data_IF_204372216277
#
_entry.id   IF_204372216277
#
_cell.length_a   1.000
_cell.length_b   1.000
_cell.length_c   1.000
_cell.angle_alpha   90.00
_cell.angle_beta   90.00
_cell.angle_gamma   90.00
#
_symmetry.space_group_name_H-M   'P 1'
#
loop_
_entity.id
_entity.type
_entity.pdbx_description
1 polymer ?
#
# COMPACT_ATOMS: atom_id res chain seq x y z
N UNK A 1 36.33 -24.64 26.57
CA UNK A 1 35.75 -25.12 28.14
C UNK A 1 34.74 -25.82 28.29
N UNK A 2 34.83 -26.86 29.10
CA UNK A 2 33.65 -27.39 29.60
C UNK A 2 32.95 -26.37 30.52
N UNK A 3 31.75 -25.64 30.26
CA UNK A 3 30.80 -25.02 30.98
C UNK A 3 30.27 -25.92 32.26
N UNK A 4 30.73 -25.81 33.89
CA UNK A 4 30.00 -26.55 34.46
C UNK A 4 28.95 -25.76 35.16
N UNK A 5 27.55 -26.58 34.49
CA UNK A 5 26.39 -25.98 34.74
C UNK A 5 26.62 -26.42 36.22
N UNK A 6 25.56 -25.75 37.32
CA UNK A 6 25.31 -25.76 38.80
C UNK A 6 24.43 -26.95 38.30
N UNK A 7 24.02 -28.30 38.90
CA UNK A 7 22.90 -28.77 38.87
C UNK A 7 21.76 -28.14 39.40
N UNK A 8 21.98 -27.65 40.45
CA UNK A 8 20.68 -26.96 41.21
C UNK A 8 20.42 -25.24 41.38
N UNK A 9 19.10 -25.41 40.96
CA UNK A 9 18.99 -23.60 40.95
C UNK A 9 19.54 -23.18 42.47
N UNK A 10 19.56 -21.80 42.52
CA UNK A 10 19.70 -21.54 43.61
C UNK A 10 18.44 -20.66 44.53
N UNK A 11 18.35 -21.61 45.71
CA UNK A 11 17.11 -21.16 46.24
C UNK A 11 16.88 -19.54 46.47
N UNK A 12 15.12 -19.89 46.31
CA UNK A 12 14.66 -18.74 46.32
C UNK A 12 14.66 -17.62 47.26
N UNK A 13 14.96 -17.69 48.88
CA UNK A 13 15.33 -16.88 49.40
C UNK A 13 16.30 -16.09 49.13
N UNK A 14 17.80 -16.98 49.23
CA UNK A 14 18.91 -16.55 48.26
C UNK A 14 19.02 -15.39 47.48
N UNK A 15 18.00 -15.67 46.24
CA UNK A 15 17.51 -15.00 44.87
C UNK A 15 17.09 -13.33 45.18
N UNK A 16 16.19 -13.54 46.33
CA UNK A 16 15.05 -12.38 46.54
C UNK A 16 16.11 -11.43 47.54
N UNK A 17 17.58 -12.15 48.20
CA UNK A 17 18.39 -11.00 49.12
C UNK A 17 18.73 -9.48 48.54
N UNK A 18 18.80 -9.11 49.26
CA UNK A 18 19.21 -7.44 48.75
C UNK A 18 20.70 -7.80 47.86
N UNK A 19 21.38 -6.40 46.94
CA UNK A 19 22.73 -7.08 46.41
C UNK A 19 23.93 -6.92 47.42
N UNK A 20 23.37 -5.66 48.71
CA UNK A 20 24.37 -5.97 49.41
C UNK A 20 24.49 -6.23 50.88
N UNK A 21 23.72 -7.47 50.18
CA UNK A 21 23.31 -8.81 51.48
C UNK A 21 24.67 -9.72 50.87
N UNK A 22 24.80 -9.86 49.51
CA UNK A 22 25.25 -10.52 48.72
C UNK A 22 26.77 -10.55 47.90
N UNK A 23 27.48 -8.68 48.75
CA UNK A 23 28.58 -8.98 48.95
C UNK A 23 29.54 -8.80 49.82
N UNK A 24 30.62 -9.62 49.75
CA UNK A 24 31.81 -9.55 50.98
C UNK A 24 31.85 -8.17 51.08
N UNK A 25 31.61 -7.68 52.63
CA UNK A 25 31.99 -6.79 53.72
C UNK A 25 33.58 -6.52 53.32
N UNK A 26 34.40 -7.14 53.09
CA UNK A 26 35.88 -6.70 53.56
C UNK A 26 36.46 -6.88 52.14
N UNK A 27 35.87 -7.55 51.13
CA UNK A 27 36.60 -7.78 49.43
C UNK A 27 35.99 -7.15 48.41
N UNK A 28 34.73 -6.49 48.80
CA UNK A 28 33.74 -6.16 47.83
C UNK A 28 33.02 -7.03 46.64
N UNK A 29 33.27 -8.38 46.52
CA UNK A 29 32.82 -9.22 45.56
C UNK A 29 31.61 -10.00 46.07
N UNK A 30 30.87 -10.24 45.09
CA UNK A 30 29.27 -10.90 45.07
C UNK A 30 29.97 -12.53 45.38
N UNK A 31 29.21 -13.16 46.41
CA UNK A 31 28.86 -14.41 46.41
C UNK A 31 28.64 -15.21 45.47
N UNK A 32 27.82 -14.68 44.36
CA UNK A 32 27.01 -15.10 43.44
C UNK A 32 27.73 -14.76 42.12
N UNK A 33 28.46 -14.43 42.10
CA UNK A 33 29.61 -13.89 40.74
C UNK A 33 29.04 -14.93 39.54
N UNK A 34 28.99 -16.29 39.69
CA UNK A 34 29.04 -17.02 38.92
C UNK A 34 27.24 -16.89 38.61
N UNK A 35 26.27 -16.81 39.13
CA UNK A 35 24.81 -17.03 38.46
C UNK A 35 24.36 -15.17 38.09
N UNK A 36 25.21 -14.48 38.37
CA UNK A 36 25.02 -13.00 37.71
C UNK A 36 25.41 -13.00 36.21
N UNK A 37 26.91 -14.06 36.22
CA UNK A 37 27.22 -13.61 35.09
C UNK A 37 26.44 -14.41 33.89
N UNK A 38 25.70 -16.10 34.57
CA UNK A 38 25.06 -16.72 33.64
C UNK A 38 23.56 -16.31 33.57
N UNK A 39 23.19 -15.25 34.55
CA UNK A 39 22.11 -14.91 34.33
C UNK A 39 22.16 -13.08 33.00
N UNK A 40 23.38 -12.88 33.10
CA UNK A 40 23.54 -11.78 32.07
C UNK A 40 23.67 -12.37 30.81
N UNK A 41 24.43 -13.49 30.54
CA UNK A 41 25.10 -14.22 29.44
C UNK A 41 23.50 -14.79 28.95
N UNK A 42 22.57 -15.48 29.76
CA UNK A 42 20.89 -15.23 28.82
C UNK A 42 21.01 -14.51 28.07
N UNK A 43 20.70 -13.20 29.11
CA UNK A 43 19.89 -12.03 28.80
C UNK A 43 20.40 -11.71 27.10
N UNK A 44 22.22 -11.50 26.86
CA UNK A 44 22.91 -11.11 25.95
C UNK A 44 22.09 -12.21 24.84
N UNK A 45 21.94 -13.77 25.22
CA UNK A 45 22.00 -14.50 24.10
C UNK A 45 20.49 -14.31 23.73
N UNK A 46 19.22 -13.61 24.64
CA UNK A 46 17.86 -13.60 24.29
C UNK A 46 17.89 -11.73 23.27
N UNK A 47 18.82 -11.24 23.89
CA UNK A 47 18.98 -10.05 23.00
C UNK A 47 19.49 -9.92 21.67
N UNK A 48 20.37 -11.07 21.70
CA UNK A 48 21.35 -11.36 20.45
C UNK A 48 19.86 -12.14 19.16
N UNK A 49 18.90 -13.01 19.62
CA UNK A 49 18.24 -13.43 18.83
C UNK A 49 17.23 -12.53 18.22
N UNK A 50 16.81 -11.17 19.33
CA UNK A 50 16.08 -10.46 19.24
C UNK A 50 16.69 -9.53 17.68
N UNK A 51 17.83 -8.79 17.99
CA UNK A 51 18.27 -7.75 17.13
C UNK A 51 18.44 -8.55 15.60
N UNK A 52 18.85 -10.15 15.91
CA UNK A 52 18.86 -10.95 14.30
C UNK A 52 17.33 -10.83 13.71
N UNK A 53 16.34 -10.99 14.63
CA UNK A 53 15.23 -11.06 14.08
C UNK A 53 14.74 -9.76 13.26
N UNK A 54 15.24 -8.35 14.20
CA UNK A 54 14.92 -7.05 13.65
C UNK A 54 15.84 -6.73 12.35
N UNK A 55 16.98 -7.39 12.46
CA UNK A 55 17.85 -7.29 11.44
C UNK A 55 17.13 -7.62 10.01
N UNK A 56 16.62 -9.22 10.07
CA UNK A 56 15.65 -9.58 9.52
C UNK A 56 14.86 -8.84 8.51
N UNK A 57 13.45 -8.34 9.11
CA UNK A 57 12.83 -7.71 9.46
C UNK A 57 12.99 -5.95 8.17
N UNK A 58 14.03 -5.59 8.44
CA UNK A 58 14.69 -4.51 7.98
C UNK A 58 14.76 -4.88 6.52
N UNK A 59 15.80 -5.76 5.99
CA UNK A 59 15.95 -6.67 5.29
C UNK A 59 14.38 -6.65 4.38
N UNK A 60 13.32 -7.22 5.18
CA UNK A 60 12.46 -7.58 4.16
C UNK A 60 11.56 -6.25 4.06
N UNK A 61 11.48 -5.12 4.59
CA UNK A 61 10.77 -4.22 4.81
C UNK A 61 11.64 -3.23 3.50
N UNK A 62 12.69 -3.34 3.41
CA UNK A 62 13.38 -2.77 2.05
C UNK A 62 13.33 -3.71 1.25
N UNK A 63 13.03 -4.73 0.57
CA UNK A 63 12.61 -5.34 -0.67
C UNK A 63 11.12 -4.80 -0.75
N UNK A 64 10.33 -4.76 0.35
CA UNK A 64 9.03 -4.05 0.15
C UNK A 64 9.16 -3.14 -0.56
N UNK A 65 10.10 -1.84 0.12
CA UNK A 65 9.75 -0.76 -0.37
C UNK A 65 10.57 -0.63 -1.51
N UNK A 66 11.54 -1.25 -2.40
CA UNK A 66 11.91 -1.23 -3.39
C UNK A 66 10.78 -1.66 -4.69
N UNK A 67 9.99 -2.86 -3.89
CA UNK A 67 8.94 -3.25 -5.06
C UNK A 67 7.77 -2.41 -4.86
N UNK A 68 7.78 -1.34 -4.12
CA UNK A 68 6.66 -0.30 -3.84
C UNK A 68 6.99 0.44 -4.94
N UNK A 69 8.26 1.69 -5.20
CA UNK A 69 8.55 2.31 -6.02
C UNK A 69 8.75 1.68 -7.46
N UNK A 70 8.98 0.51 -7.82
CA UNK A 70 8.83 -0.09 -9.10
C UNK A 70 7.76 -0.31 -9.38
N UNK A 71 6.24 -0.70 -8.49
CA UNK A 71 5.38 -0.49 -8.94
C UNK A 71 4.64 1.37 -8.83
N UNK A 72 5.09 1.95 -8.24
CA UNK A 72 4.93 3.17 -8.27
C UNK A 72 5.04 4.07 -9.45
N UNK A 73 6.48 3.47 -10.21
CA UNK A 73 6.76 4.18 -11.56
C UNK A 73 6.28 3.15 -12.83
N UNK A 74 5.62 2.31 -12.54
CA UNK A 74 5.13 1.70 -13.32
C UNK A 74 3.74 2.30 -13.82
N UNK A 75 3.17 2.49 -12.28
CA UNK A 75 1.60 3.29 -12.41
C UNK A 75 1.63 4.69 -13.13
N UNK A 76 3.03 5.42 -13.02
CA UNK A 76 2.97 6.48 -13.41
C UNK A 76 2.86 6.56 -14.92
N UNK A 77 4.14 5.28 -15.49
CA UNK A 77 4.13 5.36 -16.86
C UNK A 77 2.81 4.48 -17.29
N UNK A 78 2.29 4.37 -17.07
CA UNK A 78 0.83 3.62 -17.36
C UNK A 78 -0.37 4.59 -17.68
N UNK A 79 -0.17 5.77 -16.47
CA UNK A 79 -0.84 6.57 -16.47
C UNK A 79 -0.32 8.05 -17.62
N UNK A 80 0.67 8.00 -17.91
CA UNK A 80 0.71 9.04 -18.63
C UNK A 80 1.02 8.27 -20.12
N UNK A 81 0.86 7.13 -20.27
CA UNK A 81 0.54 5.93 -21.39
C UNK A 81 -1.24 6.53 -21.79
N UNK A 82 -1.75 6.32 -20.87
CA UNK A 82 -3.53 6.45 -21.22
C UNK A 82 -3.69 7.85 -21.59
N UNK A 83 -3.30 8.96 -20.57
CA UNK A 83 -3.10 9.94 -21.31
C UNK A 83 -3.23 10.28 -22.54
N UNK A 84 -1.95 10.29 -23.05
CA UNK A 84 -1.55 10.05 -24.44
C UNK A 84 -1.93 9.69 -25.25
N UNK A 85 -2.93 8.41 -25.27
CA UNK A 85 -4.22 7.45 -25.81
C UNK A 85 -5.59 8.33 -26.06
N UNK A 86 -5.67 8.82 -24.38
CA UNK A 86 -7.04 9.87 -24.36
C UNK A 86 -6.92 10.95 -25.34
N UNK A 87 -6.11 11.69 -25.25
CA UNK A 87 -5.16 13.21 -26.20
C UNK A 87 -5.58 12.13 -27.63
N UNK A 88 -5.10 11.00 -28.14
CA UNK A 88 -5.28 10.99 -29.48
C UNK A 88 -6.56 10.07 -30.00
N UNK A 89 -7.58 9.62 -29.25
CA UNK A 89 -9.01 9.33 -29.31
C UNK A 89 -9.34 11.00 -29.31
N UNK A 90 -8.88 11.74 -28.27
CA UNK A 90 -10.15 13.30 -28.75
C UNK A 90 -10.23 13.88 -30.01
N UNK A 91 -8.96 13.39 -30.10
CA UNK A 91 -8.10 14.16 -31.90
C UNK A 91 -9.03 13.65 -32.37
N UNK A 92 -9.14 12.45 -32.52
CA UNK A 92 -9.64 11.52 -33.56
C UNK A 92 -11.02 11.84 -33.84
N UNK A 93 -12.04 12.10 -32.59
CA UNK A 93 -13.29 11.86 -32.25
C UNK A 93 -13.73 13.70 -32.95
N UNK A 94 -12.87 14.61 -32.28
CA UNK A 94 -13.39 15.94 -33.03
C UNK A 94 -12.79 16.04 -34.78
N UNK A 95 -11.93 15.11 -35.21
CA UNK A 95 -12.10 15.06 -36.32
C UNK A 95 -12.99 14.73 -37.06
N UNK A 96 -13.53 13.41 -36.74
CA UNK A 96 -14.36 12.67 -37.52
C UNK A 96 -16.09 13.54 -37.07
N UNK A 97 -16.30 14.14 -35.91
CA UNK A 97 -17.52 14.94 -36.02
C UNK A 97 -17.46 16.42 -36.52
N UNK A 98 -16.14 16.69 -36.52
CA UNK A 98 -16.44 17.58 -37.63
C UNK A 98 -16.51 17.49 -38.98
N UNK A 99 -15.80 16.42 -39.35
CA UNK A 99 -16.54 15.83 -40.76
C UNK A 99 -17.76 15.41 -40.84
N UNK A 100 -18.70 14.41 -40.31
CA UNK A 100 -19.92 14.32 -39.70
C UNK A 100 -21.14 15.79 -39.92
N UNK A 101 -20.42 16.57 -39.34
CA UNK A 101 -20.87 17.91 -39.13
C UNK A 101 -21.24 18.58 -40.25
N UNK A 102 -19.94 18.63 -41.43
CA UNK A 102 -20.17 19.33 -42.68
C UNK A 102 -20.60 18.28 -43.72
N UNK A 103 -20.62 17.13 -43.56
CA UNK A 103 -21.32 15.98 -44.36
C UNK A 103 -22.89 16.21 -44.35
N UNK A 104 -23.77 16.40 -43.08
CA UNK A 104 -24.31 16.52 -42.65
C UNK A 104 -25.44 18.29 -42.94
N UNK A 105 -23.99 18.96 -43.48
CA UNK A 105 -24.81 20.57 -44.05
C UNK A 105 -24.30 20.39 -45.34
N UNK A 106 -23.87 19.48 -45.81
CA UNK A 106 -23.88 19.39 -47.09
C UNK A 106 -25.09 18.42 -48.06
N UNK A 107 -25.93 17.62 -46.89
CA UNK A 107 -26.53 16.27 -47.31
C UNK A 107 -28.19 17.38 -46.80
N UNK A 108 -28.26 17.83 -45.87
CA UNK A 108 -29.49 18.71 -45.39
C UNK A 108 -28.82 20.36 -46.02
N UNK A 109 -29.37 20.80 -46.94
CA UNK A 109 -29.40 22.44 -47.21
C UNK A 109 -30.14 22.78 -46.28
N UNK A 110 -30.03 24.22 -46.18
CA UNK A 110 -30.70 25.13 -44.73
C UNK A 110 -31.69 24.96 -44.64
N UNK A 111 -31.93 23.92 -44.04
CA UNK A 111 -32.82 23.58 -42.99
C UNK A 111 -33.73 25.41 -42.06
N UNK A 112 -34.21 25.95 -42.81
CA UNK A 112 -34.98 27.05 -42.41
C UNK A 112 -36.38 26.45 -42.10
N UNK A 113 -36.11 26.51 -40.45
CA UNK A 113 -37.16 26.47 -39.34
C UNK A 113 -36.87 24.73 -38.65
N UNK A 114 -36.52 24.94 -37.65
CA UNK A 114 -36.21 24.43 -36.18
C UNK A 114 -36.46 25.71 -35.06
N UNK A 115 -37.77 25.69 -34.81
CA UNK A 115 -38.24 26.45 -34.01
C UNK A 115 -37.72 26.08 -32.89
N UNK A 116 -37.71 27.06 -31.75
CA UNK A 116 -37.04 27.20 -30.70
C UNK A 116 -37.78 26.07 -29.51
N UNK A 117 -38.04 24.99 -28.92
CA UNK A 117 -38.07 24.04 -27.84
C UNK A 117 -36.69 23.97 -26.94
N UNK A 118 -37.37 24.13 -25.97
CA UNK A 118 -36.21 24.22 -24.78
C UNK A 118 -35.91 23.33 -24.61
N UNK A 119 -34.60 22.89 -23.95
CA UNK A 119 -34.02 22.34 -22.95
C UNK A 119 -34.54 21.55 -21.67
N UNK A 120 -34.80 20.23 -21.92
CA UNK A 120 -35.05 20.03 -20.39
C UNK A 120 -33.62 19.60 -19.91
N UNK A 121 -33.13 20.48 -18.63
CA UNK A 121 -32.51 20.41 -17.71
C UNK A 121 -32.40 18.81 -17.22
N UNK A 122 -31.27 18.31 -16.96
CA UNK A 122 -30.84 17.23 -16.65
C UNK A 122 -30.04 16.83 -15.97
N UNK A 123 -30.37 16.83 -14.39
CA UNK A 123 -29.70 16.26 -13.21
C UNK A 123 -28.52 15.64 -13.92
N UNK A 124 -27.19 15.18 -12.67
CA UNK A 124 -26.68 14.24 -12.56
C UNK A 124 -27.46 13.68 -11.58
N UNK A 125 -27.52 12.14 -11.89
CA UNK A 125 -27.53 11.22 -11.16
C UNK A 125 -26.62 10.12 -11.56
N UNK A 126 -25.79 9.27 -10.69
CA UNK A 126 -25.74 7.99 -10.92
C UNK A 126 -26.37 6.62 -11.52
N UNK A 127 -25.44 5.67 -12.32
CA UNK A 127 -26.03 4.37 -11.88
C UNK A 127 -26.67 3.45 -12.46
N UNK A 128 -26.63 1.99 -13.35
CA UNK A 128 -27.35 1.46 -13.43
C UNK A 128 -28.42 1.37 -14.76
N UNK A 129 -28.01 0.43 -15.99
CA UNK A 129 -28.34 -0.54 -16.40
C UNK A 129 -29.61 -0.40 -16.92
N UNK A 130 -30.29 -0.38 -17.98
CA UNK A 130 -31.09 -1.22 -19.02
C UNK A 130 -31.12 -0.88 -20.38
N UNK A 131 -31.47 -1.97 -21.11
CA UNK A 131 -31.13 -2.18 -22.42
C UNK A 131 -32.69 -1.64 -23.00
N UNK A 132 -32.64 -0.85 -24.28
CA UNK A 132 -33.56 -0.29 -24.62
C UNK A 132 -33.34 0.28 -25.95
N UNK A 133 -33.08 -0.81 -27.29
CA UNK A 133 -33.10 -0.24 -28.61
C UNK A 133 -34.35 -0.12 -28.62
N UNK A 134 -34.72 1.35 -29.11
CA UNK A 134 -35.69 1.57 -30.23
C UNK A 134 -35.18 2.31 -31.21
N UNK A 135 -34.90 1.77 -32.00
CA UNK A 135 -35.37 2.09 -33.45
C UNK A 135 -36.56 2.00 -33.96
N UNK A 136 -37.23 3.62 -34.20
CA UNK A 136 -38.79 4.12 -34.33
C UNK A 136 -38.53 4.29 -35.84
N UNK A 137 -38.42 3.42 -36.99
CA UNK A 137 -38.97 3.46 -38.34
C UNK A 137 -40.73 3.77 -38.01
N UNK A 138 -41.22 4.56 -38.03
CA UNK A 138 -41.72 5.12 -38.92
C UNK A 138 -42.06 6.54 -39.52
N UNK A 139 -42.86 7.15 -40.67
CA UNK A 139 -43.56 7.61 -41.19
C UNK A 139 -43.14 7.81 -42.51
N UNK A 140 -43.49 6.96 -43.42
CA UNK A 140 -44.15 7.42 -44.71
C UNK A 140 -45.84 6.92 -44.32
N UNK A 141 -46.32 8.22 -44.76
CA UNK A 141 -47.85 8.52 -45.84
C UNK A 141 -47.53 9.74 -45.86
#
# INVERSE_FOLDING_TARGET
MDRHIPMHALPEEIQKMSPEEKVCKYCGVSYLILHEFKAMEEKVKAMEKEMKFYQGSVEREKKLQEKLQFLSQDFEQYKIDNESKTERLGTYVMFTTQRLVTIHRQTHGPVTSFALLPLPSILVTTNLISVSMCFCYCCCF
#
